data_IF_566642779402
#
_entry.id   IF_566642779402
#
_cell.length_a   1.000
_cell.length_b   1.000
_cell.length_c   1.000
_cell.angle_alpha   90.00
_cell.angle_beta   90.00
_cell.angle_gamma   90.00
#
_symmetry.space_group_name_H-M   'P 1'
#
loop_
_entity.id
_entity.type
_entity.pdbx_description
1 polymer ?
#
# COMPACT_ATOMS: atom_id res chain seq x y z
N UNK A 1 3.21 -15.55 -6.70
CA UNK A 1 2.11 -15.33 -6.52
C UNK A 1 1.80 -13.28 -7.62
N UNK A 2 1.34 -13.60 -8.55
CA UNK A 2 1.64 -12.64 -8.98
C UNK A 2 0.69 -11.40 -8.57
N UNK A 3 1.17 -9.97 -8.45
CA UNK A 3 0.12 -9.11 -7.56
C UNK A 3 -0.90 -8.76 -8.27
N UNK A 4 -2.12 -9.13 -7.36
CA UNK A 4 -3.93 -9.13 -7.46
C UNK A 4 -3.82 -7.85 -7.84
N UNK A 5 -4.35 -7.04 -9.31
CA UNK A 5 -4.36 -5.64 -9.47
C UNK A 5 -6.13 -5.45 -8.83
N UNK A 6 -6.02 -4.71 -8.61
CA UNK A 6 -8.00 -3.55 -8.77
C UNK A 6 -7.38 -2.03 -9.44
N UNK A 7 -8.51 -2.20 -10.08
CA UNK A 7 -8.89 -0.97 -10.52
C UNK A 7 -8.58 0.19 -9.82
N UNK A 8 -8.02 1.62 -10.13
CA UNK A 8 -8.28 2.68 -9.39
C UNK A 8 -9.61 2.90 -8.81
N UNK A 9 -9.54 3.27 -7.83
CA UNK A 9 -10.71 3.50 -6.68
C UNK A 9 -10.48 5.39 -6.13
N UNK A 10 -9.92 6.11 -6.37
CA UNK A 10 -9.52 7.02 -6.40
C UNK A 10 -10.87 8.53 -6.45
N UNK A 11 -10.70 9.26 -5.06
CA UNK A 11 -11.69 10.52 -5.39
C UNK A 11 -10.70 11.73 -5.34
N UNK A 12 -11.20 12.64 -5.66
CA UNK A 12 -10.64 14.09 -6.04
C UNK A 12 -11.87 14.96 -5.64
N UNK A 13 -11.44 15.83 -4.54
CA UNK A 13 -12.04 16.91 -3.94
C UNK A 13 -11.10 18.13 -3.29
N UNK A 14 -12.37 19.36 -3.58
CA UNK A 14 -11.52 20.31 -2.78
C UNK A 14 -11.49 20.93 -1.18
N UNK A 15 -10.30 21.06 -0.38
CA UNK A 15 -10.45 21.62 0.57
C UNK A 15 -11.10 22.51 0.91
N UNK A 16 -12.27 22.56 1.71
CA UNK A 16 -13.07 23.90 1.82
C UNK A 16 -12.64 25.20 2.47
N UNK A 17 -11.19 24.91 3.17
CA UNK A 17 -10.85 25.95 4.03
C UNK A 17 -9.37 26.43 3.27
N UNK A 18 -8.74 25.79 2.57
CA UNK A 18 -7.57 26.00 1.90
C UNK A 18 -7.78 26.16 0.46
N UNK A 19 -9.04 25.38 0.24
CA UNK A 19 -8.85 25.52 -1.62
C UNK A 19 -7.77 23.87 -1.91
N UNK A 20 -6.97 23.37 -1.79
CA UNK A 20 -5.77 22.63 -2.16
C UNK A 20 -6.97 21.06 -2.60
N UNK A 21 -6.02 21.04 -3.19
CA UNK A 21 -6.36 19.54 -4.34
C UNK A 21 -6.48 18.25 -3.11
N UNK A 22 -7.30 17.67 -2.58
CA UNK A 22 -7.29 16.43 -2.16
C UNK A 22 -7.86 15.39 -2.81
N UNK A 23 -6.92 14.26 -2.98
CA UNK A 23 -6.95 12.88 -2.85
C UNK A 23 -7.29 11.99 -2.18
N UNK A 24 -7.87 10.97 -2.58
CA UNK A 24 -8.07 10.23 -1.45
C UNK A 24 -7.99 8.89 -2.23
N UNK A 25 -6.82 8.19 -1.89
CA UNK A 25 -6.59 7.11 -2.80
C UNK A 25 -7.47 5.56 -2.54
N UNK A 26 -8.08 5.69 -1.72
CA UNK A 26 -9.06 4.36 -1.47
C UNK A 26 -10.55 4.51 -0.96
N UNK A 27 -11.23 3.95 -1.06
CA UNK A 27 -12.91 3.87 -1.54
C UNK A 27 -13.63 2.62 -1.13
N UNK A 28 -12.68 1.73 -1.24
CA UNK A 28 -13.25 0.17 -0.59
C UNK A 28 -13.70 0.11 0.80
N UNK A 29 -14.77 -0.52 1.19
CA UNK A 29 -15.56 -0.08 2.50
C UNK A 29 -14.62 -0.93 3.26
N UNK A 30 -13.56 -0.69 3.85
CA UNK A 30 -12.64 -1.39 4.77
C UNK A 30 -11.67 -0.22 5.31
N UNK A 31 -10.88 -0.82 6.18
CA UNK A 31 -9.60 -0.05 6.73
C UNK A 31 -8.56 -0.05 5.53
N UNK A 32 -7.93 0.95 5.33
CA UNK A 32 -6.56 1.20 4.87
C UNK A 32 -5.67 2.53 5.38
N UNK A 33 -4.52 2.05 5.95
CA UNK A 33 -3.24 2.82 6.41
C UNK A 33 -2.37 2.84 6.15
N UNK A 34 -1.76 3.82 5.89
CA UNK A 34 -0.53 4.31 5.73
C UNK A 34 0.63 3.47 6.82
N UNK A 35 1.98 2.87 6.17
CA UNK A 35 3.04 3.04 7.70
C UNK A 35 3.53 4.02 8.41
N UNK A 36 4.25 3.60 9.80
CA UNK A 36 4.35 4.18 10.27
C UNK A 36 5.39 5.52 9.76
N UNK A 37 4.98 7.01 10.34
CA UNK A 37 5.44 8.46 9.18
C UNK A 37 7.26 8.26 9.49
N UNK A 38 7.81 8.00 10.00
CA UNK A 38 9.20 7.39 9.50
C UNK A 38 9.64 6.51 8.63
N UNK A 39 8.43 5.78 8.01
CA UNK A 39 8.82 4.69 6.92
C UNK A 39 8.64 5.18 5.70
N UNK A 40 9.60 4.99 4.69
CA UNK A 40 8.89 5.49 3.46
C UNK A 40 7.86 5.29 2.97
N UNK A 41 6.95 5.45 3.14
CA UNK A 41 5.30 5.36 1.95
C UNK A 41 5.85 5.02 0.35
N UNK A 42 6.32 5.47 -0.23
CA UNK A 42 7.20 5.54 -1.02
C UNK A 42 8.68 5.00 -1.77
N UNK A 43 8.68 4.50 -2.59
CA UNK A 43 9.64 4.01 -3.15
C UNK A 43 10.93 5.18 -3.96
N UNK A 44 12.01 5.55 -4.21
CA UNK A 44 13.06 6.39 -4.90
C UNK A 44 12.26 7.36 -5.78
N UNK A 45 11.62 6.49 -7.22
CA UNK A 45 11.05 6.99 -8.15
C UNK A 45 9.79 8.00 -7.72
N UNK A 46 9.37 7.11 -6.82
CA UNK A 46 8.02 8.18 -6.54
C UNK A 46 6.94 7.59 -7.72
N UNK A 47 7.13 6.11 -8.33
CA UNK A 47 6.21 5.56 -8.87
C UNK A 47 4.93 4.59 -8.02
N UNK A 48 5.46 4.41 -6.92
CA UNK A 48 5.39 3.22 -5.96
C UNK A 48 4.64 3.92 -4.95
N UNK A 49 3.29 3.90 -4.22
CA UNK A 49 2.68 4.31 -3.12
C UNK A 49 2.01 3.09 -2.19
N UNK A 50 3.21 2.94 -1.32
CA UNK A 50 2.69 1.53 -0.16
C UNK A 50 1.77 1.77 0.75
N UNK A 51 0.71 0.74 1.29
CA UNK A 51 -0.26 1.16 2.30
C UNK A 51 -0.38 -0.38 2.57
N UNK A 52 -1.58 -0.67 3.77
CA UNK A 52 -1.98 -1.70 4.32
C UNK A 52 -3.34 -1.54 4.20
N UNK A 53 -4.23 -2.74 3.51
CA UNK A 53 -5.94 -2.68 2.95
C UNK A 53 -6.33 -4.01 3.67
N UNK A 54 -7.27 -3.60 4.45
CA UNK A 54 -8.12 -4.97 4.77
C UNK A 54 -8.88 -5.51 4.47
N UNK A 55 -8.89 -5.07 2.46
CA UNK A 55 -9.93 -4.94 1.46
C UNK A 55 -10.46 -6.88 1.61
N UNK A 56 -9.38 -7.91 2.00
CA UNK A 56 -9.45 -9.34 1.72
C UNK A 56 -10.05 -9.63 3.41
N UNK A 57 -10.18 -8.88 3.83
CA UNK A 57 -10.68 -9.41 4.99
C UNK A 57 -9.32 -9.55 6.63
N UNK A 58 -8.52 -9.30 6.17
CA UNK A 58 -7.20 -9.44 7.02
C UNK A 58 -6.25 -7.93 6.40
N UNK A 59 -5.63 -7.21 7.33
CA UNK A 59 -4.27 -6.28 6.75
C UNK A 59 -3.52 -7.32 5.29
N UNK A 60 -3.38 -6.45 4.46
CA UNK A 60 -2.60 -6.90 3.06
C UNK A 60 -1.64 -5.89 2.83
N UNK A 61 -0.53 -5.73 2.50
CA UNK A 61 0.34 -4.84 1.68
C UNK A 61 0.09 -4.83 0.71
N UNK A 62 -0.40 -3.74 0.25
CA UNK A 62 -0.51 -2.99 -1.19
C UNK A 62 0.45 -1.96 -1.13
N UNK A 63 0.23 -1.60 -2.91
CA UNK A 63 1.01 -0.76 -3.51
C UNK A 63 -0.26 0.23 -4.51
N UNK A 64 -0.38 1.50 -4.61
CA UNK A 64 -0.73 2.44 -5.83
C UNK A 64 0.20 2.56 -6.34
N UNK A 65 -0.23 2.81 -7.79
CA UNK A 65 1.00 2.74 -9.20
C UNK A 65 0.51 4.30 -9.16
N UNK A 66 1.39 4.81 -9.22
CA UNK A 66 1.10 6.57 -8.90
C UNK A 66 1.06 7.23 -10.63
N UNK A 67 1.09 5.93 -11.43
CA UNK A 67 0.78 6.87 -12.98
C UNK A 67 -0.72 6.30 -13.40
N UNK A 68 -1.39 5.13 -12.74
CA UNK A 68 -2.40 4.52 -13.66
C UNK A 68 -3.35 4.62 -11.89
N UNK A 69 -2.96 5.24 -10.98
CA UNK A 69 -3.59 4.91 -9.86
C UNK A 69 -4.47 3.98 -9.78
N UNK A 70 -4.03 2.57 -10.59
CA UNK A 70 -4.38 1.03 -10.44
C UNK A 70 -3.55 0.31 -8.54
N UNK A 71 -4.33 -0.14 -8.02
CA UNK A 71 -4.09 -1.04 -6.62
C UNK A 71 -3.60 -1.96 -7.12
N UNK A 72 -2.31 -2.65 -6.01
CA UNK A 72 -1.86 -3.84 -6.22
C UNK A 72 -1.33 -4.53 -5.07
N UNK A 73 -2.40 -5.45 -4.67
CA UNK A 73 -2.41 -6.32 -3.55
C UNK A 73 -1.01 -7.20 -3.44
N UNK A 74 -0.12 -7.08 -3.01
CA UNK A 74 1.72 -8.45 -3.22
C UNK A 74 1.45 -9.10 -2.17
N UNK A 75 0.70 -8.95 -0.92
CA UNK A 75 0.48 -9.97 0.23
C UNK A 75 -0.36 -11.11 0.03
N UNK A 76 -1.23 -12.44 1.02
CA UNK A 76 -1.32 -12.88 1.28
C UNK A 76 -1.12 -13.42 2.44
N UNK A 77 -1.17 -13.19 4.07
CA UNK A 77 -0.89 -13.76 4.78
C UNK A 77 -1.59 -13.26 6.42
N UNK A 78 -1.81 -14.44 6.79
CA UNK A 78 -3.38 -14.68 8.13
C UNK A 78 -2.84 -13.89 9.16
N UNK A 79 -1.29 -13.65 9.45
CA UNK A 79 -0.60 -12.97 10.40
C UNK A 79 0.15 -11.79 10.62
N UNK A 80 -0.20 -10.96 9.08
CA UNK A 80 0.29 -9.89 8.88
C UNK A 80 0.71 -8.98 9.99
N UNK A 81 2.09 -8.76 10.84
CA UNK A 81 1.87 -7.34 11.74
C UNK A 81 1.97 -6.00 10.74
N UNK A 82 0.75 -5.48 10.76
CA UNK A 82 0.49 -4.39 9.86
C UNK A 82 1.59 -3.03 10.44
N UNK A 83 1.68 -2.72 11.33
CA UNK A 83 2.73 -1.47 11.31
C UNK A 83 4.24 -1.75 10.89
N UNK A 84 4.57 -3.47 10.62
CA UNK A 84 5.62 -3.40 11.00
C UNK A 84 6.31 -3.15 8.61
N UNK A 85 5.81 -3.04 7.93
CA UNK A 85 5.67 -2.78 6.62
C UNK A 85 6.77 -1.99 6.56
N UNK A 86 7.92 -2.03 5.73
CA UNK A 86 8.67 -1.22 5.55
C UNK A 86 9.05 -1.51 3.67
N UNK A 87 8.80 -0.74 3.02
CA UNK A 87 9.15 -0.93 1.42
C UNK A 87 10.53 -0.44 1.24
N UNK A 88 11.39 -1.48 0.33
CA UNK A 88 12.92 -1.00 0.15
C UNK A 88 12.83 0.40 -0.94
N UNK A 89 14.32 1.07 -0.85
CA UNK A 89 14.03 2.30 -1.75
C UNK A 89 13.95 1.91 -2.98
N UNK A 90 14.33 0.42 -3.80
CA UNK A 90 14.43 0.83 -5.30
C UNK A 90 12.95 -0.47 -5.69
N UNK A 91 11.91 -0.30 -4.81
CA UNK A 91 10.65 -0.48 -5.08
C UNK A 91 10.73 -1.93 -5.26
N UNK A 92 11.89 -3.28 -6.07
CA UNK A 92 11.79 -4.34 -5.72
C UNK A 92 11.06 -5.19 -4.81
N UNK A 93 11.38 -5.05 -3.09
CA UNK A 93 10.56 -5.49 -2.04
C UNK A 93 10.28 -4.88 -1.41
N UNK A 94 9.46 -5.36 -0.74
CA UNK A 94 8.58 -5.28 0.88
C UNK A 94 9.23 -5.85 2.12
N UNK A 95 9.59 -5.35 2.96
CA UNK A 95 9.73 -6.46 4.46
C UNK A 95 8.64 -5.99 5.50
N UNK A 96 8.56 -7.17 5.80
CA UNK A 96 7.81 -6.90 7.28
C UNK A 96 7.56 -8.59 7.76
N UNK A 97 6.75 -8.07 9.28
CA UNK A 97 6.86 -9.23 9.99
C UNK A 97 5.71 -9.67 9.83
N UNK A 98 4.99 -11.36 10.10
CA UNK A 98 4.16 -11.87 10.19
C UNK A 98 4.48 -13.21 11.63
N UNK A 99 3.32 -13.46 11.81
CA UNK A 99 3.95 -14.00 13.38
C UNK A 99 5.10 -13.71 14.02
N UNK A 100 6.38 -14.65 14.07
CA UNK A 100 7.06 -14.33 15.00
C UNK A 100 8.44 -14.19 13.72
N UNK A 101 8.04 -14.43 12.68
CA UNK A 101 9.28 -14.19 11.36
C UNK A 101 9.29 -13.18 10.91
N UNK A 102 10.72 -12.82 10.65
CA UNK A 102 10.77 -11.59 9.19
C UNK A 102 10.58 -11.99 7.56
N UNK A 103 9.79 -11.34 7.23
CA UNK A 103 9.65 -11.45 5.36
C UNK A 103 10.06 -11.02 4.53
N UNK A 104 10.16 -10.79 3.56
CA UNK A 104 10.20 -10.11 2.46
C UNK A 104 9.01 -10.60 1.28
N UNK A 105 8.50 -9.68 0.11
CA UNK A 105 7.68 -10.17 -0.90
C UNK A 105 8.34 -9.33 -2.10
N UNK A 106 8.27 -10.03 -3.13
CA UNK A 106 9.07 -9.32 -4.39
C UNK A 106 7.83 -8.67 -5.14
N UNK A 107 7.88 -7.58 -5.09
CA UNK A 107 6.85 -6.88 -5.68
C UNK A 107 6.00 -6.45 -7.10
N UNK A 108 7.05 -7.40 -7.76
CA UNK A 108 6.71 -7.35 -9.01
C UNK A 108 6.04 -9.13 -9.41
N UNK A 109 6.57 -10.06 -8.17
CA UNK A 109 5.89 -11.30 -8.29
C UNK A 109 4.79 -11.77 -7.44
N UNK A 110 5.11 -10.73 -6.25
CA UNK A 110 3.64 -11.16 -5.05
C UNK A 110 4.93 -12.37 -4.07
#
# INVERSE_FOLDING_TARGET
MNPKKFPKESLSFKDEETGNDIIQLTSHKSVHHHPFFHVNAYNLNQDKLYFISHRSGSPQIMFADMQTENLYQITEFIDLNEWSINPSLDGKYVYFTAGFNGWRVEVETG
#
